data_IF_583894173249
#
_entry.id   IF_583894173249
#
_cell.length_a   1.000
_cell.length_b   1.000
_cell.length_c   1.000
_cell.angle_alpha   90.00
_cell.angle_beta   90.00
_cell.angle_gamma   90.00
#
_symmetry.space_group_name_H-M   'P 1'
#
loop_
_entity.id
_entity.type
_entity.pdbx_description
1 polymer ?
#
# COMPACT_ATOMS: atom_id res chain seq x y z
N UNK A 1 6.61 46.77 -6.64
CA UNK A 1 6.61 46.56 -8.08
C UNK A 1 7.41 46.09 -8.80
N UNK A 2 7.96 44.80 -9.60
CA UNK A 2 8.28 44.53 -10.06
C UNK A 2 8.03 42.79 -10.63
N UNK A 3 7.99 42.57 -11.93
CA UNK A 3 6.99 41.16 -12.27
C UNK A 3 8.24 40.39 -12.74
N UNK A 4 8.35 39.38 -11.38
CA UNK A 4 9.19 38.03 -12.25
C UNK A 4 8.64 37.54 -13.42
N UNK A 5 9.33 37.19 -13.95
CA UNK A 5 9.59 36.43 -15.71
C UNK A 5 9.10 35.01 -15.33
N UNK A 6 7.83 34.34 -16.34
CA UNK A 6 7.50 33.02 -16.65
C UNK A 6 8.86 32.50 -17.56
N UNK A 7 9.50 31.46 -17.68
CA UNK A 7 10.41 31.22 -18.32
C UNK A 7 9.64 29.55 -18.67
N UNK A 8 9.12 29.59 -19.80
CA UNK A 8 8.60 28.39 -20.87
C UNK A 8 10.21 27.67 -21.10
N UNK A 9 10.48 26.75 -20.62
CA UNK A 9 10.89 25.57 -21.55
C UNK A 9 10.42 24.25 -22.39
N UNK A 10 10.56 24.81 -23.96
CA UNK A 10 10.43 24.12 -24.77
C UNK A 10 11.28 23.21 -25.27
N UNK A 11 10.89 21.93 -24.90
CA UNK A 11 11.83 21.13 -25.30
C UNK A 11 11.49 19.86 -27.06
N UNK A 12 11.87 20.31 -28.00
CA UNK A 12 10.97 20.04 -29.23
C UNK A 12 12.28 18.84 -29.54
N UNK A 13 11.26 17.45 -29.93
CA UNK A 13 11.98 16.47 -30.63
C UNK A 13 13.22 16.43 -31.94
N UNK A 14 13.96 15.29 -31.82
CA UNK A 14 14.29 14.94 -32.37
C UNK A 14 13.70 13.43 -33.39
N UNK A 15 13.29 12.83 -34.16
CA UNK A 15 12.88 11.66 -34.52
C UNK A 15 14.16 11.16 -35.67
N UNK A 16 14.59 10.47 -35.74
CA UNK A 16 15.64 9.88 -36.90
C UNK A 16 14.82 8.21 -37.04
N UNK A 17 14.57 8.63 -38.24
CA UNK A 17 14.70 7.11 -39.18
C UNK A 17 15.60 6.81 -39.67
N UNK A 18 16.35 5.38 -39.62
CA UNK A 18 16.97 4.66 -40.80
C UNK A 18 16.87 3.12 -40.97
N UNK A 19 16.32 2.54 -41.52
CA UNK A 19 16.07 1.84 -43.09
C UNK A 19 16.99 0.71 -42.78
N UNK A 20 16.84 -0.35 -43.32
CA UNK A 20 17.02 -1.29 -44.08
C UNK A 20 18.12 -2.14 -44.52
N UNK A 21 18.58 -3.41 -44.10
CA UNK A 21 19.63 -4.08 -45.15
C UNK A 21 18.88 -5.68 -44.72
N UNK A 22 17.91 -5.96 -45.89
CA UNK A 22 18.12 -7.57 -46.36
C UNK A 22 19.18 -8.40 -46.61
N UNK A 23 19.33 -9.48 -45.95
CA UNK A 23 20.51 -10.48 -47.14
C UNK A 23 20.01 -11.78 -46.54
N UNK A 24 19.06 -12.54 -48.00
CA UNK A 24 18.89 -13.80 -48.08
C UNK A 24 19.82 -14.91 -48.49
N UNK A 25 20.24 -15.55 -47.89
CA UNK A 25 21.25 -16.97 -48.72
C UNK A 25 20.89 -18.19 -47.80
N UNK A 26 20.86 -19.13 -48.26
CA UNK A 26 19.55 -20.17 -48.63
C UNK A 26 20.58 -21.80 -47.85
N UNK A 27 19.76 -22.49 -47.48
CA UNK A 27 19.72 -23.94 -47.29
C UNK A 27 21.14 -24.97 -46.71
N UNK A 28 20.96 -25.30 -46.44
CA UNK A 28 21.62 -26.96 -45.16
C UNK A 28 20.51 -27.82 -44.58
N UNK A 29 20.15 -29.14 -45.18
CA UNK A 29 19.12 -29.90 -44.43
C UNK A 29 20.02 -30.68 -43.39
N UNK A 30 19.66 -30.31 -42.89
CA UNK A 30 20.56 -31.61 -41.24
C UNK A 30 19.10 -32.34 -40.30
N UNK A 31 18.91 -33.43 -40.33
CA UNK A 31 17.93 -33.47 -39.44
C UNK A 31 18.37 -34.05 -38.03
N UNK A 32 18.30 -33.04 -36.87
CA UNK A 32 18.86 -33.71 -36.00
C UNK A 32 17.34 -33.74 -34.81
N UNK A 33 16.78 -34.91 -33.85
CA UNK A 33 16.18 -34.45 -33.40
C UNK A 33 16.52 -33.69 -31.92
N UNK A 34 16.54 -32.87 -31.70
CA UNK A 34 16.79 -32.11 -30.41
C UNK A 34 15.11 -31.75 -29.47
N UNK A 35 15.17 -32.89 -28.72
CA UNK A 35 14.23 -32.74 -27.68
C UNK A 35 14.19 -30.76 -26.95
N UNK A 36 13.16 -30.39 -27.31
CA UNK A 36 12.37 -29.06 -27.20
C UNK A 36 12.57 -29.35 -25.86
N UNK A 37 13.07 -28.86 -25.05
CA UNK A 37 13.68 -28.33 -23.55
C UNK A 37 12.56 -26.90 -23.26
N UNK A 38 11.51 -27.19 -23.20
CA UNK A 38 10.62 -26.12 -22.82
C UNK A 38 11.25 -25.62 -21.43
N UNK A 39 12.05 -24.53 -21.59
CA UNK A 39 12.33 -24.02 -19.88
C UNK A 39 11.04 -23.77 -19.40
N UNK A 40 10.36 -23.87 -18.36
CA UNK A 40 9.53 -23.44 -17.34
C UNK A 40 9.90 -22.39 -16.77
N UNK A 41 9.56 -21.48 -17.10
CA UNK A 41 10.33 -19.97 -16.61
C UNK A 41 9.76 -20.05 -15.36
N UNK A 42 10.69 -20.87 -14.22
CA UNK A 42 10.26 -20.62 -12.60
C UNK A 42 9.71 -19.18 -12.59
N UNK A 43 8.18 -19.24 -12.41
CA UNK A 43 7.62 -18.05 -11.78
C UNK A 43 8.46 -18.19 -10.35
N UNK A 44 9.24 -17.02 -10.25
CA UNK A 44 9.69 -16.90 -8.95
C UNK A 44 8.39 -16.10 -7.88
N UNK A 45 7.49 -17.12 -7.67
CA UNK A 45 6.39 -16.09 -7.00
C UNK A 45 7.13 -16.24 -5.40
N UNK A 46 8.34 -14.80 -5.21
CA UNK A 46 8.65 -14.14 -4.14
C UNK A 46 7.13 -14.12 -3.53
N UNK A 47 6.91 -14.45 -2.57
CA UNK A 47 5.70 -13.90 -1.45
C UNK A 47 5.78 -12.52 -1.45
N UNK A 48 5.01 -11.66 -2.49
CA UNK A 48 5.44 -10.17 -2.70
C UNK A 48 4.34 -9.61 -1.14
N UNK A 49 4.70 -8.70 -0.90
CA UNK A 49 4.53 -8.05 0.51
C UNK A 49 4.04 -6.62 0.66
N UNK A 50 2.62 -6.22 0.66
CA UNK A 50 2.82 -4.59 0.18
C UNK A 50 2.31 -4.34 1.58
N UNK A 51 2.80 -3.04 1.76
CA UNK A 51 2.70 -2.27 3.46
C UNK A 51 1.73 -0.96 2.88
N UNK A 52 0.24 -1.02 3.07
CA UNK A 52 -0.72 -0.57 3.16
C UNK A 52 -0.87 0.37 4.18
N UNK A 53 -1.20 2.14 4.22
CA UNK A 53 -1.35 2.79 5.66
C UNK A 53 -2.24 4.09 5.17
N UNK A 54 -2.78 4.44 6.55
CA UNK A 54 -3.24 5.49 6.01
C UNK A 54 -2.91 6.04 7.62
N UNK A 55 -2.37 8.08 7.25
CA UNK A 55 -1.76 8.55 8.29
C UNK A 55 -2.13 10.10 8.10
N UNK A 56 -2.75 10.19 9.06
CA UNK A 56 -3.36 11.93 8.98
C UNK A 56 -2.22 12.79 9.69
N UNK A 57 -1.59 12.47 10.45
CA UNK A 57 -0.72 13.18 11.81
C UNK A 57 1.04 12.61 10.96
N UNK A 58 0.82 11.32 10.49
CA UNK A 58 2.25 11.22 10.25
C UNK A 58 2.92 10.03 11.36
N UNK A 59 2.03 10.00 11.86
CA UNK A 59 2.71 8.67 12.84
C UNK A 59 2.20 7.17 12.34
N UNK A 60 1.35 6.72 11.66
CA UNK A 60 1.11 5.59 11.33
C UNK A 60 2.49 5.51 10.07
N UNK A 61 2.55 6.72 9.49
CA UNK A 61 3.49 6.57 8.53
C UNK A 61 5.04 6.49 8.54
N UNK A 62 5.39 7.24 9.88
CA UNK A 62 6.90 6.30 10.67
C UNK A 62 7.21 5.14 10.69
N UNK A 63 5.57 4.14 11.03
CA UNK A 63 5.59 3.10 11.15
C UNK A 63 6.21 2.17 9.83
N UNK A 64 5.15 2.88 9.16
CA UNK A 64 5.15 2.06 7.75
C UNK A 64 6.61 2.19 7.35
N UNK A 65 7.18 3.56 7.27
CA UNK A 65 8.84 3.89 6.43
C UNK A 65 9.68 2.82 7.15
N UNK A 66 9.49 2.61 8.38
CA UNK A 66 10.19 1.30 8.98
C UNK A 66 10.04 0.48 8.44
N UNK A 67 9.18 -0.40 8.57
CA UNK A 67 9.02 -1.50 7.90
C UNK A 67 8.96 -1.74 6.51
N UNK A 68 8.82 -0.98 5.46
CA UNK A 68 9.59 -0.45 4.17
C UNK A 68 10.72 -0.58 4.23
N UNK A 69 11.38 0.23 4.85
CA UNK A 69 13.08 0.65 4.56
C UNK A 69 13.63 -0.84 4.97
N UNK A 70 13.43 -1.63 6.02
CA UNK A 70 13.79 -2.84 6.81
C UNK A 70 13.90 -3.61 5.43
N UNK A 71 13.46 -3.85 5.24
CA UNK A 71 12.65 -5.42 4.22
C UNK A 71 12.46 -4.80 2.61
N UNK A 72 12.54 -3.72 2.12
CA UNK A 72 12.35 -3.51 0.54
C UNK A 72 11.06 -3.77 0.29
N UNK A 73 10.15 -3.70 1.06
CA UNK A 73 8.56 -4.17 0.78
C UNK A 73 8.03 -2.52 0.07
N UNK A 74 6.56 -3.28 -1.27
CA UNK A 74 6.03 -2.10 -1.82
C UNK A 74 5.40 -1.27 -0.73
N UNK A 75 4.88 -0.26 -1.34
CA UNK A 75 4.01 0.74 -0.30
C UNK A 75 2.91 1.36 -1.25
N UNK A 76 2.27 1.35 -0.63
CA UNK A 76 0.59 2.32 -0.89
C UNK A 76 0.14 2.82 0.30
N UNK A 77 0.19 4.53 0.08
CA UNK A 77 -0.38 5.70 1.41
C UNK A 77 -1.92 5.49 0.44
N UNK A 78 -1.85 5.18 1.55
CA UNK A 78 -4.03 5.46 1.37
C UNK A 78 -4.32 7.12 1.12
N UNK A 79 -4.64 7.63 0.25
CA UNK A 79 -4.93 9.02 0.26
C UNK A 79 -6.59 9.63 -0.44
N UNK A 80 -7.49 10.32 0.87
CA UNK A 80 -8.48 10.62 0.50
C UNK A 80 -8.35 11.43 -0.29
N UNK A 81 -9.62 11.97 -0.97
CA UNK A 81 -9.95 13.03 -2.41
C UNK A 81 -9.77 14.18 -1.60
N UNK A 82 -10.48 14.15 -0.12
CA UNK A 82 -10.30 15.54 0.65
C UNK A 82 -9.53 15.19 2.05
N UNK A 83 -8.52 15.23 1.76
CA UNK A 83 -7.50 15.26 3.29
C UNK A 83 -7.91 15.84 3.76
N UNK A 84 -7.59 14.96 5.19
CA UNK A 84 -8.46 15.75 6.46
C UNK A 84 -7.28 17.36 6.84
N UNK A 85 -7.71 18.18 7.23
CA UNK A 85 -6.80 19.52 8.14
C UNK A 85 -6.53 19.00 9.39
N UNK A 86 -6.13 20.08 9.87
CA UNK A 86 -5.70 20.28 11.65
C UNK A 86 -7.39 20.38 11.91
N UNK A 87 -8.01 21.29 11.27
CA UNK A 87 -9.73 21.81 12.07
C UNK A 87 -10.75 20.22 11.82
N UNK A 88 -10.07 19.69 10.42
CA UNK A 88 -11.20 18.23 10.48
C UNK A 88 -10.67 17.10 11.70
N UNK A 89 -9.44 17.20 12.19
CA UNK A 89 -9.36 15.97 13.08
C UNK A 89 -9.82 16.84 14.22
N UNK A 90 -9.79 17.86 14.23
CA UNK A 90 -10.31 18.61 15.90
C UNK A 90 -11.28 17.85 16.62
N UNK A 91 -11.18 16.28 17.07
CA UNK A 91 -12.01 15.48 17.25
C UNK A 91 -12.95 15.92 18.77
N UNK A 92 -12.66 16.89 19.55
CA UNK A 92 -13.25 17.56 20.93
C UNK A 92 -14.34 18.78 20.50
N UNK A 93 -14.01 19.05 18.84
CA UNK A 93 -15.13 19.45 18.32
C UNK A 93 -15.97 18.71 18.05
N UNK A 94 -17.48 19.19 18.03
CA UNK A 94 -18.43 18.28 17.55
C UNK A 94 -18.84 18.93 16.00
N UNK A 95 -18.56 20.07 15.82
CA UNK A 95 -18.76 20.32 14.12
C UNK A 95 -17.63 19.89 13.53
N UNK A 96 -16.36 19.56 14.00
CA UNK A 96 -15.26 19.44 13.06
C UNK A 96 -15.78 17.82 11.95
N UNK A 97 -14.82 17.67 10.94
CA UNK A 97 -15.24 16.71 10.08
C UNK A 97 -15.34 14.88 10.67
N UNK A 98 -14.35 14.94 11.17
CA UNK A 98 -14.34 13.88 11.90
C UNK A 98 -15.24 13.20 12.86
N UNK A 99 -15.90 14.39 13.89
CA UNK A 99 -16.79 14.21 14.94
C UNK A 99 -18.09 13.77 14.25
N UNK A 100 -18.44 14.22 13.03
CA UNK A 100 -19.64 14.24 11.94
C UNK A 100 -19.57 13.15 11.51
N UNK A 101 -18.46 12.75 10.75
CA UNK A 101 -18.24 11.36 10.74
C UNK A 101 -18.62 9.99 11.58
N UNK A 102 -18.12 10.20 12.71
CA UNK A 102 -18.12 9.56 13.64
C UNK A 102 -19.53 9.09 13.99
N UNK A 103 -20.32 10.61 14.58
CA UNK A 103 -21.89 10.82 14.64
C UNK A 103 -22.81 9.92 13.42
N UNK A 104 -22.41 10.01 12.22
CA UNK A 104 -23.07 9.48 11.40
C UNK A 104 -22.73 8.15 10.51
N UNK A 105 -22.81 7.28 10.63
CA UNK A 105 -22.16 6.21 10.19
C UNK A 105 -22.30 6.30 8.44
N UNK A 106 -23.33 7.11 7.52
CA UNK A 106 -23.69 7.45 6.44
C UNK A 106 -22.30 8.31 5.89
N UNK A 107 -21.38 8.86 6.88
CA UNK A 107 -20.53 10.03 6.56
C UNK A 107 -19.03 9.51 6.67
N UNK A 108 -18.86 8.45 6.61
CA UNK A 108 -17.96 7.08 6.98
C UNK A 108 -17.33 6.91 6.05
N UNK A 109 -17.71 6.49 4.47
CA UNK A 109 -17.47 6.37 3.16
C UNK A 109 -16.83 7.57 2.46
N UNK A 110 -15.28 7.43 2.65
CA UNK A 110 -14.12 8.02 2.20
C UNK A 110 -14.10 8.03 0.95
N UNK A 111 -14.27 8.91 -0.17
CA UNK A 111 -13.86 8.81 -0.94
C UNK A 111 -12.34 8.77 -1.13
N UNK A 112 -11.58 8.21 -1.99
CA UNK A 112 -10.04 8.06 -2.36
C UNK A 112 -9.80 8.26 -3.09
N UNK A 113 -8.23 8.98 -3.61
CA UNK A 113 -7.72 9.36 -4.92
C UNK A 113 -7.73 7.80 -5.43
N UNK A 114 -7.21 6.86 -5.10
CA UNK A 114 -7.00 5.97 -6.06
C UNK A 114 -7.60 4.35 -4.44
N UNK A 115 -8.27 4.00 -5.12
CA UNK A 115 -9.11 2.76 -3.87
C UNK A 115 -8.02 1.42 -3.85
N UNK A 116 -7.90 0.97 -5.24
CA UNK A 116 -7.21 0.12 -5.49
C UNK A 116 -5.11 -0.11 -6.07
N UNK A 117 -4.13 -0.28 -5.10
CA UNK A 117 -2.78 -0.46 -5.50
C UNK A 117 -2.68 -0.71 -7.08
N UNK A 118 -1.67 -0.67 -7.87
CA UNK A 118 -1.25 -1.34 -9.18
C UNK A 118 -1.12 -2.68 -8.38
N UNK A 119 -1.15 -3.72 -9.25
CA UNK A 119 -0.55 -5.00 -9.36
C UNK A 119 -1.03 -5.67 -7.54
N UNK A 120 -2.21 -5.30 -7.59
CA UNK A 120 -2.72 -5.69 -6.49
C UNK A 120 -3.23 -7.37 -6.17
N UNK A 121 -3.39 -8.13 -6.93
CA UNK A 121 -3.19 -9.21 -7.26
C UNK A 121 -2.23 -10.04 -7.15
N UNK A 122 -1.08 -9.54 -7.59
CA UNK A 122 0.16 -9.78 -7.09
C UNK A 122 0.53 -10.18 -5.97
N UNK A 123 0.02 -9.66 -4.77
CA UNK A 123 0.47 -9.29 -3.39
C UNK A 123 -0.24 -10.85 -2.51
N UNK A 124 0.65 -11.33 -1.95
CA UNK A 124 0.07 -12.14 -1.33
C UNK A 124 -0.13 -11.93 0.50
N UNK A 125 0.88 -10.71 1.02
CA UNK A 125 0.63 -10.41 2.12
C UNK A 125 0.69 -9.24 2.27
N UNK A 126 -0.40 -8.50 2.76
CA UNK A 126 -0.80 -7.18 2.86
C UNK A 126 -0.40 -6.90 4.45
N UNK A 127 0.16 -5.85 4.43
CA UNK A 127 0.47 -5.22 5.80
C UNK A 127 0.00 -3.80 6.34
N UNK A 128 -1.16 -3.93 6.74
CA UNK A 128 -2.62 -2.84 6.93
C UNK A 128 -2.23 -1.60 8.30
N UNK A 129 -1.98 -0.18 7.98
CA UNK A 129 -1.61 0.40 9.06
C UNK A 129 -2.51 1.63 9.32
N UNK A 130 -3.15 2.37 10.09
CA UNK A 130 -3.58 3.03 10.33
C UNK A 130 -4.25 3.71 11.90
N UNK A 131 -4.55 4.83 12.00
CA UNK A 131 -4.69 5.55 13.35
C UNK A 131 -5.99 5.24 13.96
N UNK A 132 -6.15 4.81 15.13
CA UNK A 132 -7.29 4.68 16.02
C UNK A 132 -8.26 5.70 15.84
N UNK A 133 -9.30 5.77 15.66
CA UNK A 133 -10.55 7.04 15.91
C UNK A 133 -11.62 6.32 16.46
N UNK A 134 -11.77 6.90 17.79
CA UNK A 134 -13.15 6.04 18.74
C UNK A 134 -12.78 4.50 19.04
N UNK A 135 -11.48 3.81 18.97
CA UNK A 135 -11.82 2.49 19.32
C UNK A 135 -11.85 1.93 17.82
N UNK A 136 -12.09 2.54 16.37
CA UNK A 136 -12.17 1.65 15.11
C UNK A 136 -10.89 2.59 14.51
N UNK A 137 -10.59 1.88 13.46
CA UNK A 137 -9.46 2.07 12.31
C UNK A 137 -10.19 3.38 11.38
N UNK A 138 -9.44 4.22 11.37
CA UNK A 138 -9.65 5.51 10.41
C UNK A 138 -10.51 5.10 9.01
N UNK A 139 -11.36 5.92 8.83
CA UNK A 139 -12.38 5.73 7.71
C UNK A 139 -12.02 5.71 6.37
N UNK A 140 -10.63 6.20 5.91
CA UNK A 140 -10.63 5.73 4.74
C UNK A 140 -9.75 4.67 4.88
N UNK A 141 -9.64 3.77 5.87
CA UNK A 141 -8.91 2.15 5.95
C UNK A 141 -9.93 1.77 5.72
N UNK A 142 -11.17 1.61 5.70
CA UNK A 142 -12.76 1.17 5.78
C UNK A 142 -13.00 1.25 4.16
N UNK A 143 -12.63 2.15 4.08
CA UNK A 143 -13.33 2.59 2.24
C UNK A 143 -12.16 1.79 1.15
N UNK A 144 -11.01 1.61 1.54
CA UNK A 144 -9.61 0.99 1.04
C UNK A 144 -10.42 -0.32 1.01
N UNK A 145 -10.57 -1.03 2.33
CA UNK A 145 -10.95 -2.42 2.61
C UNK A 145 -12.21 -2.97 1.96
N UNK A 146 -13.36 -2.22 1.87
CA UNK A 146 -14.74 -2.30 1.30
C UNK A 146 -14.33 -2.58 -0.21
N UNK A 147 -13.18 -1.83 -1.40
CA UNK A 147 -13.09 -1.49 -2.28
C UNK A 147 -12.58 -2.96 -3.19
N UNK A 148 -11.18 -3.43 -2.14
CA UNK A 148 -10.48 -4.31 -2.14
C UNK A 148 -10.93 -5.87 -2.20
N UNK A 149 -10.38 -6.95 -2.91
CA UNK A 149 -10.48 -7.92 -2.60
C UNK A 149 -9.56 -8.53 -1.76
N UNK A 150 -9.63 -9.58 -0.92
CA UNK A 150 -8.32 -9.96 0.13
C UNK A 150 -8.41 -11.64 0.18
N UNK A 151 -9.57 -12.19 -1.09
CA UNK A 151 -9.42 -13.67 -0.96
C UNK A 151 -7.77 -13.99 -1.16
N UNK A 152 -7.65 -15.28 -0.67
CA UNK A 152 -6.13 -15.87 -0.29
C UNK A 152 -4.85 -15.04 -0.27
N UNK A 153 -5.37 -13.89 0.62
CA UNK A 153 -4.30 -12.83 1.02
C UNK A 153 -4.13 -12.96 2.31
N UNK A 154 -2.92 -13.44 3.13
CA UNK A 154 -2.65 -12.96 4.32
C UNK A 154 -2.69 -11.24 4.87
N UNK A 155 -3.51 -11.01 6.24
CA UNK A 155 -3.54 -9.97 5.88
C UNK A 155 -2.98 -9.06 7.47
N UNK A 156 -2.16 -8.46 7.64
CA UNK A 156 -1.29 -8.19 9.36
C UNK A 156 -1.63 -6.50 9.10
N UNK A 157 -2.41 -6.29 10.56
CA UNK A 157 -3.04 -5.30 10.85
C UNK A 157 -1.62 -4.59 11.66
N UNK A 158 -1.46 -3.15 11.61
CA UNK A 158 -1.12 -2.76 12.80
C UNK A 158 -1.61 -0.59 12.94
N UNK A 159 -1.60 -0.62 14.58
CA UNK A 159 -2.29 0.57 14.21
C UNK A 159 -1.23 1.67 15.67
N UNK A 160 -1.89 2.92 15.13
CA UNK A 160 -1.33 3.76 16.46
C UNK A 160 -1.90 4.74 16.74
N UNK A 161 -1.50 5.08 18.14
CA UNK A 161 -2.52 5.18 19.28
C UNK A 161 -2.13 5.78 19.89
N UNK A 162 -2.70 6.83 21.10
CA UNK A 162 -1.92 7.67 22.25
C UNK A 162 -2.22 6.59 23.31
N UNK A 163 -3.30 6.13 23.44
CA UNK A 163 -3.54 5.42 24.88
C UNK A 163 -4.67 4.11 24.40
N UNK A 164 -5.12 4.71 23.36
CA UNK A 164 -5.88 2.73 23.09
C UNK A 164 -5.39 1.78 22.46
N UNK A 165 -5.31 0.63 23.43
CA UNK A 165 -5.20 -0.61 22.02
C UNK A 165 -5.74 -0.99 20.80
N UNK A 166 -5.53 -1.53 19.71
CA UNK A 166 -5.67 -2.16 18.96
C UNK A 166 -7.19 -2.78 18.98
N UNK A 167 -7.50 -3.22 20.31
CA UNK A 167 -8.70 -3.57 20.21
C UNK A 167 -9.61 -4.45 19.12
N UNK A 168 -10.99 -4.52 18.81
CA UNK A 168 -11.31 -4.80 17.81
C UNK A 168 -11.22 -4.25 16.46
N UNK A 169 -10.61 -3.31 16.32
CA UNK A 169 -10.59 -2.31 14.95
C UNK A 169 -9.82 -2.90 13.67
N UNK A 170 -9.38 -4.33 13.87
CA UNK A 170 -8.68 -5.26 13.14
C UNK A 170 -9.94 -5.86 12.68
N UNK A 171 -10.85 -6.49 13.81
CA UNK A 171 -11.60 -7.48 13.61
C UNK A 171 -13.20 -6.97 12.81
N UNK A 172 -13.20 -5.72 13.28
CA UNK A 172 -13.99 -4.35 12.15
C UNK A 172 -13.77 -4.83 10.99
N UNK A 173 -12.49 -4.53 10.43
CA UNK A 173 -11.89 -4.78 8.87
C UNK A 173 -12.19 -5.56 8.65
N UNK A 174 -11.72 -6.83 8.76
CA UNK A 174 -11.36 -8.22 8.69
C UNK A 174 -13.64 -8.52 8.43
N UNK A 175 -14.36 -7.79 9.04
CA UNK A 175 -15.71 -8.45 9.22
C UNK A 175 -16.03 -7.31 7.51
N UNK A 176 -15.44 -6.17 7.17
CA UNK A 176 -15.61 -5.26 5.91
C UNK A 176 -15.14 -5.85 5.04
N UNK A 177 -14.25 -6.64 4.59
CA UNK A 177 -13.33 -7.34 4.00
C UNK A 177 -13.82 -8.07 3.02
N UNK A 178 -13.89 -8.16 1.70
CA UNK A 178 -14.13 -9.76 1.09
C UNK A 178 -13.20 -10.30 1.06
N UNK A 179 -12.87 -11.36 2.28
CA UNK A 179 -12.11 -12.57 2.40
C UNK A 179 -10.86 -12.23 2.97
N UNK A 180 -9.81 -12.84 2.64
CA UNK A 180 -8.54 -12.67 3.62
C UNK A 180 -8.36 -13.83 4.81
N UNK A 181 -7.22 -14.06 5.27
CA UNK A 181 -6.73 -14.05 6.45
C UNK A 181 -6.08 -13.10 7.09
N UNK A 182 -6.88 -12.86 8.34
CA UNK A 182 -6.83 -11.53 9.14
C UNK A 182 -5.89 -12.48 10.64
N UNK A 183 -4.71 -11.72 10.53
CA UNK A 183 -3.63 -12.02 11.58
C UNK A 183 -3.77 -10.93 12.65
N UNK A 184 -3.23 -11.58 14.37
CA UNK A 184 -3.16 -10.90 15.07
C UNK A 184 -2.54 -9.27 15.08
N UNK A 185 -2.81 -8.47 15.31
CA UNK A 185 -2.20 -6.81 14.89
C UNK A 185 -1.51 -6.26 16.10
N UNK A 186 -0.66 -5.78 16.15
CA UNK A 186 0.19 -4.67 16.69
C UNK A 186 -0.36 -3.08 16.98
N UNK A 187 -0.42 -2.66 18.04
CA UNK A 187 -0.49 -1.15 18.62
C UNK A 187 0.77 -0.81 18.65
N UNK A 188 1.33 0.47 17.98
CA UNK A 188 2.51 1.56 18.09
C UNK A 188 2.04 2.41 18.96
N UNK A 189 2.58 3.19 19.91
CA UNK A 189 2.88 4.59 20.38
C UNK A 189 2.91 5.72 19.33
N UNK A 190 2.49 6.86 19.55
CA UNK A 190 3.15 7.84 18.50
C UNK A 190 4.37 8.25 18.66
N UNK A 191 5.23 7.82 19.47
CA UNK A 191 6.50 8.15 19.83
C UNK A 191 7.14 6.79 19.74
N UNK A 192 6.88 5.61 19.05
CA UNK A 192 6.85 4.12 18.77
C UNK A 192 9.35 4.60 18.60
N UNK A 193 9.83 3.65 19.27
CA UNK A 193 11.13 3.34 18.84
C UNK A 193 11.31 2.45 17.75
N UNK A 194 12.09 3.06 16.70
CA UNK A 194 11.78 2.01 15.27
C UNK A 194 12.79 0.96 15.61
N UNK A 195 13.32 0.51 16.89
CA UNK A 195 13.76 -0.91 16.98
C UNK A 195 12.36 -1.93 17.36
N UNK A 196 11.97 -1.12 18.28
CA UNK A 196 10.45 -2.58 18.81
C UNK A 196 9.78 -2.74 17.01
N UNK A 197 9.24 -1.52 16.12
CA UNK A 197 9.02 -2.04 15.10
C UNK A 197 9.81 -3.02 14.23
N UNK A 198 11.08 -2.81 13.94
CA UNK A 198 11.98 -3.81 13.46
C UNK A 198 11.42 -5.27 13.97
N UNK A 199 11.46 -5.48 15.55
CA UNK A 199 11.11 -6.85 16.23
C UNK A 199 10.37 -7.28 16.17
N UNK A 200 9.06 -6.42 15.73
CA UNK A 200 8.22 -7.08 15.01
C UNK A 200 8.13 -7.47 14.28
N UNK A 201 8.66 -6.96 13.17
CA UNK A 201 8.80 -7.29 11.69
C UNK A 201 9.63 -8.79 11.59
N UNK A 202 10.63 -8.88 12.01
CA UNK A 202 11.37 -10.01 12.21
C UNK A 202 10.45 -11.30 13.12
N UNK A 203 9.70 -10.76 14.00
CA UNK A 203 8.94 -12.00 14.87
C UNK A 203 7.66 -12.67 14.09
N UNK A 204 7.24 -11.68 13.04
CA UNK A 204 6.29 -11.79 11.75
C UNK A 204 7.44 -13.53 10.77
N UNK A 205 8.37 -13.01 10.82
CA UNK A 205 9.07 -13.96 9.37
C UNK A 205 8.98 -13.54 8.69
N UNK A 206 8.58 -12.65 8.48
CA UNK A 206 8.74 -11.98 6.43
C UNK A 206 9.68 -11.69 6.03
N UNK A 207 10.89 -12.14 6.30
CA UNK A 207 12.29 -11.67 6.37
C UNK A 207 12.05 -12.45 4.37
N UNK A 208 12.83 -11.32 3.87
CA UNK A 208 13.21 -11.50 2.53
C UNK A 208 13.39 -13.07 1.82
N UNK A 209 12.41 -12.97 1.00
CA UNK A 209 12.12 -14.45 0.28
C UNK A 209 12.85 -14.20 -1.09
N UNK A 210 13.64 -12.79 -0.99
CA UNK A 210 14.63 -12.44 -2.23
C UNK A 210 15.93 -12.75 -2.19
N UNK A 211 16.38 -14.53 -2.02
CA UNK A 211 17.68 -14.70 -1.66
C UNK A 211 17.79 -16.09 -2.79
#
# INVERSE_FOLDING_TARGET
MKPMKKALVLVLGAVLMMSAALCITACGQGASSGKASSSAASSDTANKTLVVYYSATGNTAKVAEVIVNENDMDVFAIMPEQPYSAEDLAWTDENSRVSKEHADPALQDVALLQDTPDNWDSYETVIIGYPIWWGQAAYPVASFVKANDFAGKTVIPFCTSASSDIGNSAQNLADLAKGGEWMGGMRFPADVNSDEVRQWIDDLGLENQNL
#
